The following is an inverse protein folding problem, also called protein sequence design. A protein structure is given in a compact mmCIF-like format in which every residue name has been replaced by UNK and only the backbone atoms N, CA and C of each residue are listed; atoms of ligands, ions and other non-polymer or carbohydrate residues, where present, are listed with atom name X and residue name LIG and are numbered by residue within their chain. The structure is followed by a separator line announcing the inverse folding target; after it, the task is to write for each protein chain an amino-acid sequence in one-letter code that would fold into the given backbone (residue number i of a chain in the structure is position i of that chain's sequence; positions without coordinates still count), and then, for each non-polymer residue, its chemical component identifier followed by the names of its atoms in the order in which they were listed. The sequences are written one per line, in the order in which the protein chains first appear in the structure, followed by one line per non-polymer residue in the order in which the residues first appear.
data_IF_818336171789
#
_entry.id   IF_818336171789
#
_cell.length_a   1.000
_cell.length_b   1.000
_cell.length_c   1.000
_cell.angle_alpha   90.00
_cell.angle_beta   90.00
_cell.angle_gamma   90.00
#
_symmetry.space_group_name_H-M   'P 1'
#
loop_
_entity.id
_entity.type
_entity.pdbx_description
1 polymer ?
#
# COMPACT_ATOMS: atom_id res chain seq x y z
N UNK A 1 -6.31 8.36 17.88
CA UNK A 1 -6.45 7.15 19.03
C UNK A 1 -4.87 6.93 18.32
N UNK A 2 -4.10 6.12 19.03
CA UNK A 2 -2.53 5.47 19.17
C UNK A 2 -2.39 4.23 19.32
N UNK A 3 -1.66 3.66 18.50
CA UNK A 3 -0.43 2.64 18.66
C UNK A 3 -0.59 1.33 18.90
N UNK A 4 -1.58 1.08 18.88
CA UNK A 4 -2.25 -0.78 18.87
C UNK A 4 -1.65 -1.69 17.78
N UNK A 5 -1.28 -1.72 16.82
CA UNK A 5 -1.21 -2.33 15.90
C UNK A 5 0.06 -3.25 15.21
N UNK A 6 1.00 -2.83 15.92
CA UNK A 6 2.23 -3.56 15.50
C UNK A 6 3.18 -4.06 16.11
N UNK A 7 2.35 -4.28 17.66
CA UNK A 7 3.83 -5.22 18.55
C UNK A 7 2.60 -6.73 19.08
N UNK A 8 1.85 -7.10 17.83
CA UNK A 8 1.24 -8.10 18.34
C UNK A 8 2.51 -9.14 18.72
N UNK A 9 2.79 -10.30 20.35
CA UNK A 9 3.62 -11.17 19.47
C UNK A 9 3.58 -12.29 18.55
N UNK A 10 4.65 -12.44 18.17
CA UNK A 10 4.68 -13.28 17.02
C UNK A 10 5.26 -14.74 18.17
N UNK A 11 3.95 -15.38 18.09
CA UNK A 11 4.32 -16.75 18.94
C UNK A 11 4.74 -17.96 17.81
N UNK A 12 5.39 -19.05 18.21
CA UNK A 12 6.33 -20.16 18.06
C UNK A 12 5.02 -20.80 17.81
N UNK A 13 5.09 -21.93 17.27
CA UNK A 13 4.38 -23.29 16.66
C UNK A 13 4.84 -24.01 18.18
N UNK A 14 3.72 -24.30 19.02
CA UNK A 14 4.60 -25.51 20.74
C UNK A 14 3.75 -25.62 21.83
N UNK A 15 3.32 -24.22 22.31
CA UNK A 15 2.95 -23.72 23.61
C UNK A 15 1.60 -23.83 24.05
N UNK A 16 0.42 -24.67 22.80
CA UNK A 16 -1.15 -24.04 23.28
C UNK A 16 -2.13 -25.24 23.57
N UNK A 17 -2.00 -26.15 24.06
CA UNK A 17 -2.02 -27.83 23.91
C UNK A 17 -3.61 -27.40 25.08
N UNK A 18 -3.52 -26.39 25.79
CA UNK A 18 -4.80 -26.18 27.11
C UNK A 18 -5.17 -24.71 27.07
N UNK A 19 -6.57 -24.72 27.20
CA UNK A 19 -7.54 -23.74 27.38
C UNK A 19 -7.60 -22.74 26.51
N UNK A 20 -8.88 -23.06 25.86
CA UNK A 20 -9.18 -22.28 24.42
C UNK A 20 -10.47 -21.32 25.48
N UNK A 21 -9.49 -20.13 25.55
CA UNK A 21 -10.41 -19.16 26.39
C UNK A 21 -11.40 -18.13 25.83
N UNK A 22 -12.34 -18.49 26.16
CA UNK A 22 -13.63 -17.56 25.08
C UNK A 22 -13.44 -16.28 24.83
N UNK A 23 -13.95 -15.94 23.88
CA UNK A 23 -13.51 -14.63 23.32
C UNK A 23 -12.08 -14.38 22.03
N UNK A 24 -11.25 -15.09 22.24
CA UNK A 24 -9.70 -15.10 20.88
C UNK A 24 -10.21 -16.26 19.86
N UNK A 25 -9.86 -15.45 18.85
CA UNK A 25 -9.75 -15.86 17.81
C UNK A 25 -8.55 -16.27 17.11
N UNK A 26 -7.80 -17.62 17.08
CA UNK A 26 -6.64 -17.53 16.67
C UNK A 26 -6.83 -17.64 15.16
N UNK A 27 -6.34 -16.78 14.14
CA UNK A 27 -6.24 -16.20 12.86
C UNK A 27 -4.62 -16.95 11.94
N UNK A 28 -4.44 -17.75 11.43
CA UNK A 28 -2.98 -18.08 10.71
C UNK A 28 -3.79 -16.94 9.49
N UNK A 29 -2.58 -16.21 9.19
CA UNK A 29 -2.77 -15.26 8.00
C UNK A 29 -1.59 -16.24 6.90
N UNK A 30 -2.48 -16.11 5.71
CA UNK A 30 -1.54 -16.49 4.42
C UNK A 30 -0.34 -16.02 4.14
N UNK A 31 0.87 -16.95 3.97
CA UNK A 31 2.27 -16.16 3.36
C UNK A 31 1.68 -14.87 2.22
N UNK A 32 1.06 -15.34 1.53
CA UNK A 32 0.68 -14.42 0.12
C UNK A 32 0.00 -12.80 0.57
N UNK A 33 -0.96 -12.94 1.62
CA UNK A 33 -1.57 -11.51 2.31
C UNK A 33 -0.82 -11.59 3.55
N UNK A 34 0.04 -12.14 4.31
CA UNK A 34 1.31 -11.42 4.64
C UNK A 34 2.27 -10.60 4.11
N UNK A 35 2.85 -11.31 3.13
CA UNK A 35 3.72 -10.28 2.07
C UNK A 35 2.78 -9.14 1.75
N UNK A 36 1.74 -8.91 1.48
CA UNK A 36 1.10 -7.86 0.48
C UNK A 36 1.03 -7.06 1.54
N UNK A 37 0.43 -7.37 2.95
CA UNK A 37 0.41 -6.43 4.29
C UNK A 37 1.77 -6.06 4.58
N UNK A 38 2.86 -6.71 4.57
CA UNK A 38 3.97 -6.12 4.84
C UNK A 38 4.83 -5.39 4.13
N UNK A 39 4.30 -5.12 3.04
CA UNK A 39 4.99 -4.36 1.93
C UNK A 39 3.86 -3.04 1.62
N UNK A 40 2.89 -2.83 2.24
CA UNK A 40 1.81 -2.21 2.02
C UNK A 40 2.25 -0.69 2.66
N UNK A 41 2.59 0.43 2.37
CA UNK A 41 2.66 1.70 4.01
C UNK A 41 0.99 2.20 3.74
N UNK A 42 0.04 1.19 3.03
CA UNK A 42 -1.30 1.91 3.09
C UNK A 42 -2.31 1.47 4.45
N UNK A 43 -1.44 0.39 5.33
CA UNK A 43 -2.32 -0.12 6.64
C UNK A 43 -1.44 -1.41 6.64
N UNK A 44 -2.11 -2.50 7.49
CA UNK A 44 -1.33 -3.50 7.52
C UNK A 44 -2.14 -4.78 7.04
N UNK A 45 -3.10 -3.90 5.95
CA UNK A 45 -3.37 -5.61 5.04
C UNK A 45 -4.79 -5.37 5.24
N UNK A 46 -5.08 -5.66 3.38
CA UNK A 46 -6.85 -5.35 3.65
C UNK A 46 -7.41 -6.75 4.65
N UNK A 47 -6.77 -8.07 4.57
CA UNK A 47 -6.96 -9.23 5.19
C UNK A 47 -7.25 -8.76 7.06
N UNK A 48 -5.85 -7.91 7.19
CA UNK A 48 -5.91 -7.91 8.58
C UNK A 48 -6.92 -6.64 9.28
N UNK A 49 -7.30 -5.79 8.37
CA UNK A 49 -8.32 -4.56 9.01
C UNK A 49 -9.43 -5.46 8.51
N UNK A 50 -9.63 -6.22 7.99
CA UNK A 50 -11.27 -6.74 7.50
C UNK A 50 -11.60 -7.57 9.14
N UNK A 51 -11.15 -8.35 9.13
CA UNK A 51 -10.65 -9.13 10.51
C UNK A 51 -10.75 -8.52 11.90
N UNK A 52 -9.60 -7.70 11.59
CA UNK A 52 -9.92 -6.53 13.04
C UNK A 52 -11.41 -5.83 13.31
N UNK A 53 -11.83 -5.48 12.02
CA UNK A 53 -13.50 -5.34 12.01
C UNK A 53 -14.31 -5.60 12.73
N UNK A 54 -14.38 -7.14 11.90
CA UNK A 54 -15.11 -8.10 12.17
C UNK A 54 -15.26 -8.88 13.80
N UNK A 55 -13.93 -8.76 14.20
CA UNK A 55 -13.46 -9.19 15.95
C UNK A 55 -13.78 -7.83 16.80
N UNK A 56 -14.14 -6.54 16.11
CA UNK A 56 -14.17 -5.59 17.46
C UNK A 56 -15.80 -5.68 17.33
N UNK A 57 -16.96 -6.05 15.95
CA UNK A 57 -18.31 -6.23 16.25
C UNK A 57 -18.76 -7.82 16.89
N UNK A 58 -17.49 -9.01 16.93
CA UNK A 58 -18.22 -9.97 17.55
C UNK A 58 -17.28 -9.97 19.11
N UNK A 59 -16.34 -9.03 19.23
CA UNK A 59 -16.01 -8.32 20.82
C UNK A 59 -14.56 -9.53 21.06
N UNK A 60 -14.31 -9.99 20.10
CA UNK A 60 -12.86 -10.82 19.90
C UNK A 60 -11.37 -10.32 20.19
N UNK A 61 -10.64 -11.28 20.72
CA UNK A 61 -9.39 -10.83 20.69
C UNK A 61 -8.50 -11.51 19.31
N UNK A 62 -8.18 -10.93 18.47
CA UNK A 62 -7.40 -11.64 17.29
C UNK A 62 -5.55 -11.91 17.93
N UNK A 63 -5.64 -13.30 17.90
CA UNK A 63 -4.34 -13.80 17.61
C UNK A 63 -3.68 -14.09 16.56
N UNK A 64 -2.76 -13.68 16.43
CA UNK A 64 -2.46 -13.58 14.38
C UNK A 64 -1.12 -15.31 14.63
N UNK A 65 -1.20 -15.82 14.21
CA UNK A 65 -0.31 -17.08 13.51
C UNK A 65 0.10 -16.36 11.92
N UNK A 66 1.39 -16.90 12.14
CA UNK A 66 2.17 -16.64 10.04
C UNK A 66 2.82 -18.04 9.39
N UNK A 67 1.83 -18.74 9.26
CA UNK A 67 2.11 -19.98 8.95
C UNK A 67 3.03 -19.75 7.24
N UNK A 68 4.06 -20.65 7.57
CA UNK A 68 4.69 -20.39 6.20
C UNK A 68 4.68 -20.90 4.69
N UNK A 69 3.26 -21.94 5.03
CA UNK A 69 2.80 -21.81 3.62
C UNK A 69 1.55 -22.27 3.52
N UNK A 70 0.71 -22.16 2.72
CA UNK A 70 -1.07 -22.77 2.87
C UNK A 70 -1.28 -23.98 3.63
N UNK A 71 -0.43 -24.97 2.74
CA UNK A 71 -0.59 -26.23 3.61
C UNK A 71 -0.21 -26.15 5.06
N UNK A 72 0.92 -25.99 5.61
CA UNK A 72 1.00 -25.44 7.07
C UNK A 72 -0.27 -24.66 7.61
N UNK A 73 -0.38 -23.76 7.16
CA UNK A 73 -1.82 -22.90 7.99
C UNK A 73 -3.07 -23.86 7.63
N UNK A 74 -3.58 -25.01 6.94
CA UNK A 74 -4.24 -25.96 6.72
C UNK A 74 -4.02 -26.94 7.95
N UNK A 75 -2.97 -27.66 8.19
CA UNK A 75 -2.22 -28.63 8.85
C UNK A 75 -2.80 -27.82 10.09
N UNK A 76 -2.09 -26.71 10.90
CA UNK A 76 -2.57 -26.03 12.33
C UNK A 76 -3.88 -25.97 12.46
N UNK A 77 -4.77 -25.31 10.69
CA UNK A 77 -5.99 -25.66 11.16
C UNK A 77 -7.15 -26.81 11.70
N UNK A 78 -6.40 -27.97 10.73
CA UNK A 78 -6.76 -29.36 11.07
C UNK A 78 -6.52 -29.70 12.48
N UNK A 79 -5.21 -29.55 13.19
CA UNK A 79 -4.46 -29.79 14.17
C UNK A 79 -5.05 -29.29 15.73
N UNK A 80 -6.23 -28.17 14.81
CA UNK A 80 -6.88 -27.52 16.54
C UNK A 80 -6.21 -26.22 16.65
N UNK A 81 -4.83 -25.90 16.18
CA UNK A 81 -3.73 -25.19 16.64
C UNK A 81 -4.78 -23.21 16.23
N UNK A 82 -5.60 -23.22 15.31
CA UNK A 82 -6.38 -22.32 14.62
C UNK A 82 -7.40 -22.76 14.49
N UNK A 83 -7.75 -21.50 14.48
CA UNK A 83 -9.77 -21.00 14.34
C UNK A 83 -10.23 -20.89 12.74
N UNK A 84 -9.16 -19.84 12.25
CA UNK A 84 -9.18 -19.57 10.95
C UNK A 84 -8.10 -19.07 9.86
N UNK A 85 -8.10 -20.23 8.93
CA UNK A 85 -7.05 -19.32 8.24
C UNK A 85 -7.31 -18.42 6.95
N UNK A 86 -6.53 -17.11 7.08
CA UNK A 86 -7.46 -15.68 6.39
C UNK A 86 -6.17 -15.76 5.15
N UNK A 87 -6.92 -15.31 3.61
CA UNK A 87 -6.35 -14.89 2.53
C UNK A 87 -5.74 -16.53 1.81
N UNK A 88 -6.83 -16.86 1.91
CA UNK A 88 -6.21 -18.52 1.65
C UNK A 88 -6.80 -18.15 -0.21
N UNK A 89 -5.63 -18.43 -1.54
CA UNK A 89 -6.02 -18.60 -2.72
C UNK A 89 -5.50 -19.94 -3.19
N UNK A 90 -5.24 -21.25 -2.75
CA UNK A 90 -5.39 -22.62 -3.49
C UNK A 90 -6.61 -22.87 -3.85
N UNK A 91 -6.41 -23.88 -4.37
CA UNK A 91 -7.51 -24.90 -4.46
C UNK A 91 -8.25 -25.24 -3.28
N UNK A 92 -9.68 -25.33 -3.55
CA UNK A 92 -10.50 -25.41 -2.47
C UNK A 92 -10.07 -26.88 -1.92
N UNK A 93 -9.90 -26.94 0.21
CA UNK A 93 -9.34 -28.69 -0.01
C UNK A 93 -10.73 -29.24 -0.07
N UNK A 94 -10.70 -30.84 -0.55
CA UNK A 94 -11.51 -31.62 -0.40
C UNK A 94 -11.65 -31.87 1.19
N UNK A 95 -12.11 -31.03 2.24
CA UNK A 95 -12.31 -31.65 3.82
C UNK A 95 -13.29 -31.55 4.45
N UNK A 96 -13.62 -32.40 4.47
CA UNK A 96 -15.53 -32.24 6.18
C UNK A 96 -15.30 -31.49 6.96
N UNK A 97 -13.81 -31.33 7.56
CA UNK A 97 -13.96 -30.80 8.89
C UNK A 97 -13.24 -29.11 8.50
N UNK A 98 -13.77 -28.89 7.55
CA UNK A 98 -13.41 -27.47 7.21
C UNK A 98 -14.76 -26.98 6.60
N UNK A 99 -14.80 -25.25 6.95
CA UNK A 99 -15.97 -24.76 6.48
C UNK A 99 -14.95 -23.09 5.48
N UNK A 100 -16.09 -23.07 4.82
CA UNK A 100 -15.32 -21.99 3.91
C UNK A 100 -16.55 -20.96 4.23
N UNK A 101 -16.02 -19.61 3.71
CA UNK A 101 -16.87 -17.94 3.32
C UNK A 101 -16.96 -18.14 1.99
N UNK A 102 -17.57 -17.09 1.03
CA UNK A 102 -17.57 -16.62 -0.02
C UNK A 102 -16.51 -16.45 -0.05
N UNK A 103 -15.94 -16.26 -1.57
CA UNK A 103 -14.73 -15.67 -2.06
C UNK A 103 -14.62 -14.34 -1.75
N UNK A 104 -13.51 -13.32 -1.66
CA UNK A 104 -13.74 -11.93 -2.17
C UNK A 104 -12.95 -11.96 -3.70
N UNK A 105 -13.20 -11.51 -4.24
CA UNK A 105 -12.37 -11.05 -5.79
C UNK A 105 -11.00 -10.02 -5.87
N UNK A 106 -10.18 -10.92 -5.65
CA UNK A 106 -8.77 -9.64 -5.78
C UNK A 106 -8.94 -9.25 -6.96
N UNK A 107 -8.41 -8.14 -7.63
CA UNK A 107 -7.95 -7.79 -8.58
C UNK A 107 -7.08 -8.83 -9.45
N UNK A 108 -7.00 -9.06 -10.86
CA UNK A 108 -6.36 -9.82 -11.68
C UNK A 108 -4.51 -9.69 -11.40
N UNK A 109 -3.96 -11.32 -10.42
CA UNK A 109 -2.56 -11.33 -10.75
C UNK A 109 -1.87 -12.62 -11.45
N UNK A 110 -1.59 -12.23 -12.13
CA UNK A 110 -0.36 -13.10 -12.97
C UNK A 110 -0.45 -14.53 -12.36
N UNK A 111 -0.75 -15.19 -13.14
CA UNK A 111 -1.04 -16.87 -12.91
C UNK A 111 0.69 -17.38 -12.96
N UNK A 112 1.44 -17.27 -11.77
CA UNK A 112 2.74 -18.38 -11.91
C UNK A 112 2.27 -20.00 -11.58
N UNK A 113 1.31 -20.53 -11.80
CA UNK A 113 1.21 -21.80 -11.28
C UNK A 113 0.97 -22.64 -13.04
N UNK A 114 1.32 -21.94 -14.27
CA UNK A 114 1.77 -22.49 -15.19
C UNK A 114 3.28 -22.61 -16.10
N UNK A 115 3.98 -22.53 -14.93
CA UNK A 115 5.45 -22.19 -14.96
C UNK A 115 6.13 -23.55 -13.80
N UNK A 116 6.02 -24.49 -14.29
CA UNK A 116 6.70 -25.71 -13.89
C UNK A 116 6.17 -25.99 -12.51
N UNK A 117 5.88 -27.07 -11.46
CA UNK A 117 5.23 -27.41 -10.59
C UNK A 117 6.87 -27.24 -8.99
N UNK A 118 8.11 -27.26 -9.51
CA UNK A 118 9.35 -26.65 -8.92
C UNK A 118 9.57 -25.08 -8.87
N UNK A 119 8.72 -23.96 -9.88
CA UNK A 119 9.20 -22.52 -10.02
C UNK A 119 10.34 -22.22 -10.76
N UNK A 120 11.10 -23.38 -10.63
CA UNK A 120 12.84 -23.25 -11.09
C UNK A 120 13.08 -22.57 -12.06
N UNK A 121 12.28 -22.67 -13.21
CA UNK A 121 12.37 -21.82 -14.28
C UNK A 121 11.56 -20.36 -14.61
N UNK A 122 10.46 -20.43 -13.55
CA UNK A 122 10.20 -18.92 -13.23
C UNK A 122 10.90 -17.90 -12.61
N UNK A 123 11.93 -18.57 -11.26
CA UNK A 123 12.86 -18.06 -10.63
C UNK A 123 14.39 -17.90 -11.84
N UNK A 124 14.75 -18.41 -12.63
CA UNK A 124 15.33 -18.19 -13.45
C UNK A 124 14.87 -17.15 -14.87
N UNK A 125 14.11 -17.25 -15.17
CA UNK A 125 13.40 -15.61 -15.81
C UNK A 125 13.62 -14.54 -14.78
N UNK A 126 13.16 -14.83 -13.18
CA UNK A 126 13.18 -13.24 -13.44
C UNK A 126 14.44 -13.11 -12.41
N UNK A 127 15.51 -14.00 -11.96
CA UNK A 127 16.65 -14.10 -11.51
C UNK A 127 17.62 -12.93 -13.06
N UNK A 128 17.44 -13.96 -14.13
CA UNK A 128 18.50 -13.61 -15.42
C UNK A 128 17.27 -12.03 -15.40
N UNK A 129 15.86 -11.55 -15.55
CA UNK A 129 15.29 -10.07 -15.64
C UNK A 129 16.07 -9.47 -14.76
N UNK A 130 15.89 -9.76 -13.21
CA UNK A 130 16.72 -9.04 -12.40
C UNK A 130 18.09 -8.65 -12.42
N UNK A 131 19.10 -9.53 -12.86
CA UNK A 131 20.24 -9.58 -13.06
C UNK A 131 20.67 -8.67 -14.58
N UNK A 132 19.81 -8.94 -15.77
CA UNK A 132 19.59 -7.97 -16.93
C UNK A 132 19.33 -6.41 -16.33
N UNK A 133 18.48 -5.99 -15.28
CA UNK A 133 18.35 -4.91 -14.55
C UNK A 133 19.12 -4.34 -14.18
N UNK A 134 20.55 -4.41 -13.91
CA UNK A 134 21.89 -3.92 -13.17
C UNK A 134 21.06 -4.27 -11.63
N UNK A 135 20.18 -4.61 -11.04
CA UNK A 135 20.36 -5.17 -9.87
C UNK A 135 20.78 -6.18 -9.24
N UNK A 136 21.62 -5.86 -8.58
CA UNK A 136 23.01 -7.32 -8.12
C UNK A 136 22.12 -7.73 -7.06
N UNK A 137 21.74 -8.98 -7.43
CA UNK A 137 21.22 -10.00 -6.22
C UNK A 137 22.45 -10.84 -6.18
N UNK A 138 23.13 -10.56 -5.18
CA UNK A 138 24.13 -11.71 -4.90
C UNK A 138 23.70 -12.73 -3.67
N UNK A 139 23.29 -14.12 -3.92
CA UNK A 139 23.17 -14.80 -2.78
C UNK A 139 23.87 -15.89 -2.93
N UNK A 140 24.32 -15.46 -1.48
CA UNK A 140 25.08 -17.02 -1.28
C UNK A 140 24.30 -18.52 -0.55
N UNK A 141 24.24 -19.25 -1.42
CA UNK A 141 23.36 -20.53 -1.49
C UNK A 141 23.30 -21.44 0.28
N UNK A 142 22.53 -21.53 0.86
CA UNK A 142 22.22 -22.33 2.15
C UNK A 142 20.70 -22.25 2.22
N UNK A 143 20.40 -23.79 3.10
CA UNK A 143 19.11 -23.81 3.40
C UNK A 143 18.43 -22.66 4.33
N UNK A 144 17.45 -22.54 3.92
CA UNK A 144 17.16 -20.72 4.73
C UNK A 144 15.34 -21.57 5.55
N UNK A 145 15.67 -21.34 6.66
CA UNK A 145 14.46 -21.47 7.86
C UNK A 145 14.38 -20.21 8.29
N UNK A 146 12.73 -19.65 7.94
CA UNK A 146 12.32 -18.76 7.93
C UNK A 146 12.96 -17.34 8.72
N UNK A 147 13.38 -17.57 9.70
CA UNK A 147 14.69 -16.55 11.00
C UNK A 147 15.20 -15.89 9.91
N UNK A 148 15.83 -16.78 8.64
CA UNK A 148 17.32 -16.10 8.36
C UNK A 148 16.38 -15.87 7.12
N UNK A 149 15.09 -15.98 6.07
CA UNK A 149 15.06 -14.92 5.35
C UNK A 149 14.37 -13.71 5.91
N UNK A 150 14.35 -13.13 6.49
CA UNK A 150 14.02 -11.85 7.42
C UNK A 150 16.02 -11.40 7.41
N UNK A 151 17.34 -11.99 7.49
CA UNK A 151 18.21 -11.64 7.52
C UNK A 151 19.17 -11.73 6.29
N UNK A 152 18.69 -12.17 5.28
CA UNK A 152 19.43 -12.70 3.80
C UNK A 152 18.39 -12.22 2.71
N UNK A 153 19.54 -11.37 1.97
CA UNK A 153 18.55 -10.83 0.74
C UNK A 153 18.37 -11.86 -0.41
N UNK A 154 17.35 -13.00 -0.40
CA UNK A 154 16.89 -13.53 -1.20
C UNK A 154 15.73 -14.39 -1.46
N UNK A 155 14.88 -15.18 -2.51
CA UNK A 155 14.45 -14.50 -3.55
C UNK A 155 12.72 -14.25 -3.42
N UNK A 156 12.10 -12.84 -2.79
CA UNK A 156 11.07 -12.48 -2.70
C UNK A 156 10.17 -12.33 -3.92
N UNK A 157 10.37 -13.07 -5.39
CA UNK A 157 9.91 -11.97 -6.20
C UNK A 157 8.73 -13.55 -6.44
N UNK A 158 8.73 -14.53 -6.46
CA UNK A 158 7.87 -15.83 -6.99
C UNK A 158 6.43 -16.14 -6.57
N UNK A 159 5.99 -15.80 -5.09
CA UNK A 159 4.86 -16.15 -5.16
C UNK A 159 3.41 -15.16 -5.27
N UNK A 160 3.70 -14.37 -5.19
CA UNK A 160 2.34 -13.35 -5.73
C UNK A 160 2.54 -12.21 -7.23
N UNK A 161 1.65 -12.67 -8.20
CA UNK A 161 0.80 -11.16 -8.80
C UNK A 161 1.48 -9.90 -8.77
N UNK A 162 0.62 -9.54 -7.40
CA UNK A 162 0.68 -8.35 -6.72
C UNK A 162 2.59 -7.49 -6.52
N UNK A 163 2.67 -8.53 -5.72
CA UNK A 163 5.06 -8.46 -5.65
C UNK A 163 5.50 -8.44 -6.93
N UNK A 164 5.09 -9.14 -7.71
CA UNK A 164 5.50 -9.28 -9.08
C UNK A 164 5.02 -8.23 -10.11
N UNK A 165 3.77 -7.86 -9.93
CA UNK A 165 3.30 -6.29 -10.37
C UNK A 165 3.82 -5.05 -9.88
N UNK A 166 4.59 -4.88 -9.11
CA UNK A 166 5.43 -3.92 -8.12
C UNK A 166 6.87 -4.14 -9.01
N UNK A 167 7.37 -5.27 -9.29
CA UNK A 167 8.67 -5.14 -9.68
C UNK A 167 8.36 -5.40 -11.04
N UNK A 168 7.36 -5.74 -11.90
CA UNK A 168 7.31 -6.24 -13.70
C UNK A 168 7.02 -5.49 -14.98
N UNK A 169 7.02 -4.17 -14.49
CA UNK A 169 6.85 -3.27 -15.64
C UNK A 169 7.78 -2.93 -16.78
N UNK A 170 8.79 -3.96 -16.44
CA UNK A 170 10.05 -3.39 -17.07
C UNK A 170 10.59 -5.21 -17.46
N UNK A 171 9.76 -6.23 -17.43
CA UNK A 171 10.02 -7.37 -18.01
C UNK A 171 9.75 -7.12 -19.65
N UNK A 172 10.29 -5.82 -20.19
CA UNK A 172 9.73 -5.45 -21.66
C UNK A 172 9.77 -7.23 -22.56
N UNK A 173 8.81 -7.32 -23.65
CA UNK A 173 8.73 -8.23 -24.63
C UNK A 173 8.54 -9.52 -24.05
N UNK A 174 9.07 -10.22 -23.28
CA UNK A 174 9.11 -11.77 -22.59
C UNK A 174 8.00 -11.98 -21.93
N UNK A 175 7.29 -10.84 -21.60
CA UNK A 175 5.96 -10.48 -20.52
C UNK A 175 5.28 -10.99 -21.12
N UNK A 176 4.63 -11.30 -22.57
CA UNK A 176 3.68 -12.19 -23.51
C UNK A 176 3.13 -13.42 -22.63
N UNK A 177 3.66 -14.23 -21.86
CA UNK A 177 2.94 -15.49 -21.51
C UNK A 177 2.86 -15.52 -20.14
N UNK A 178 2.78 -14.26 -19.31
CA UNK A 178 1.89 -13.83 -17.74
C UNK A 178 0.16 -14.05 -18.36
N UNK A 179 -0.34 -14.89 -18.14
CA UNK A 179 -2.00 -15.08 -18.32
C UNK A 179 -2.23 -14.77 -16.78
N UNK A 180 -3.20 -13.87 -16.62
CA UNK A 180 -3.66 -12.78 -15.51
C UNK A 180 -4.81 -13.65 -15.25
N UNK A 181 -4.85 -14.41 -13.59
CA UNK A 181 -5.98 -14.61 -13.72
C UNK A 181 -6.89 -13.76 -12.39
N UNK A 182 -8.15 -14.29 -12.12
CA UNK A 182 -9.15 -13.83 -11.03
C UNK A 182 -8.48 -14.46 -9.84
N UNK A 183 -7.66 -13.89 -8.46
CA UNK A 183 -7.54 -14.31 -7.37
C UNK A 183 -8.61 -14.39 -7.09
N UNK A 184 -9.20 -15.25 -6.25
CA UNK A 184 -10.23 -15.36 -5.07
C UNK A 184 -9.45 -16.11 -4.01
N UNK A 185 -9.48 -14.68 -3.22
CA UNK A 185 -8.94 -15.32 -1.40
C UNK A 185 -10.46 -15.23 -0.44
N UNK A 186 -10.17 -16.45 0.19
CA UNK A 186 -10.74 -16.55 1.46
C UNK A 186 -10.58 -16.73 2.88
N UNK A 187 -11.66 -17.11 3.56
CA UNK A 187 -11.45 -17.54 4.76
C UNK A 187 -11.73 -19.03 5.34
N UNK A 188 -11.13 -19.64 5.76
CA UNK A 188 -10.98 -21.02 6.02
C UNK A 188 -11.12 -21.55 7.16
N UNK A 189 -12.12 -22.18 7.76
CA UNK A 189 -12.12 -22.03 8.97
C UNK A 189 -12.30 -23.39 9.66
N UNK A 190 -11.92 -24.11 10.91
CA UNK A 190 -12.47 -25.18 11.24
C UNK A 190 -13.69 -25.45 11.17
N UNK A 191 -14.29 -26.67 11.10
CA UNK A 191 -15.91 -26.93 11.66
C UNK A 191 -16.17 -26.93 13.31
N UNK A 192 -16.01 -27.14 13.79
CA UNK A 192 -16.03 -27.19 15.21
C UNK A 192 -15.99 -25.85 16.07
N UNK A 193 -15.37 -24.43 15.03
CA UNK A 193 -14.94 -23.09 15.30
C UNK A 193 -16.26 -22.72 16.18
N UNK A 194 -15.92 -21.72 17.10
CA UNK A 194 -17.39 -21.29 18.05
C UNK A 194 -17.73 -19.88 17.20
N UNK A 195 -17.20 -19.57 16.32
CA UNK A 195 -17.75 -18.33 15.23
C UNK A 195 -18.05 -19.01 14.04
N UNK A 196 -19.06 -18.91 13.42
CA UNK A 196 -19.57 -19.94 12.24
C UNK A 196 -19.51 -18.88 11.35
N UNK A 197 -18.98 -19.52 10.05
CA UNK A 197 -18.63 -19.28 8.76
C UNK A 197 -19.92 -18.04 8.17
N UNK A 198 -21.18 -18.15 8.63
CA UNK A 198 -22.19 -17.25 8.30
C UNK A 198 -22.22 -16.45 9.12
N UNK A 199 -21.67 -16.29 10.26
CA UNK A 199 -21.72 -14.59 10.54
C UNK A 199 -20.20 -13.44 10.21
N UNK A 200 -19.14 -14.57 9.78
CA UNK A 200 -18.53 -13.83 8.83
C UNK A 200 -18.80 -13.34 7.30
N UNK A 201 -19.78 -14.39 6.90
CA UNK A 201 -20.25 -14.24 5.63
C UNK A 201 -21.66 -12.99 5.81
N UNK A 202 -22.13 -12.83 6.76
CA UNK A 202 -23.04 -11.49 7.16
C UNK A 202 -22.30 -10.44 7.30
N UNK A 203 -21.09 -10.31 7.71
CA UNK A 203 -20.69 -9.49 8.09
C UNK A 203 -20.29 -8.71 6.75
N UNK A 204 -19.44 -9.66 5.84
CA UNK A 204 -19.07 -9.29 4.72
C UNK A 204 -19.97 -8.76 3.56
N UNK A 205 -21.16 -9.84 3.42
CA UNK A 205 -22.09 -8.68 2.53
C UNK A 205 -23.05 -7.49 2.87
N UNK A 206 -22.71 -6.76 4.26
CA UNK A 206 -22.90 -5.96 4.39
C UNK A 206 -22.17 -5.21 4.56
N UNK A 207 -20.88 -5.23 4.86
CA UNK A 207 -19.42 -4.30 4.77
C UNK A 207 -19.55 -3.88 3.14
N UNK A 208 -19.92 -5.02 2.30
CA UNK A 208 -19.36 -5.16 0.58
C UNK A 208 -20.76 -4.07 0.57
N UNK A 209 -21.59 -4.34 0.70
CA UNK A 209 -22.99 -3.30 0.72
C UNK A 209 -22.64 -2.16 0.86
N UNK A 210 -22.31 -1.71 2.31
CA UNK A 210 -22.11 -0.47 2.57
C UNK A 210 -20.35 0.22 1.80
N UNK A 211 -19.83 -0.37 1.08
CA UNK A 211 -18.97 -0.23 0.33
C UNK A 211 -17.35 -0.06 0.92
N UNK A 212 -17.65 -0.39 2.47
CA UNK A 212 -16.29 0.12 3.33
C UNK A 212 -15.85 -1.02 2.50
N UNK A 213 -15.59 -2.29 2.12
CA UNK A 213 -14.76 -3.38 1.88
C UNK A 213 -14.40 -2.75 0.17
N UNK A 214 -15.13 -2.13 -1.00
CA UNK A 214 -14.50 -1.63 -1.85
C UNK A 214 -13.80 -0.51 -1.28
N UNK A 215 -14.15 0.35 -0.57
CA UNK A 215 -12.73 1.58 -0.03
C UNK A 215 -11.56 1.38 0.54
N UNK A 216 -11.44 -0.18 1.23
CA UNK A 216 -10.07 -0.89 1.31
C UNK A 216 -9.69 -1.46 0.29
N UNK A 217 -10.08 -1.92 -0.57
CA UNK A 217 -9.90 -2.61 -1.70
C UNK A 217 -9.23 -1.52 -2.19
N UNK A 218 -10.14 -0.59 -2.88
CA UNK A 218 -9.49 0.63 -3.48
C UNK A 218 -8.17 1.13 -2.47
N UNK A 219 -7.95 1.32 -1.43
CA UNK A 219 -6.52 2.06 -1.05
C UNK A 219 -5.61 1.16 -1.18
N UNK A 220 -5.38 -0.64 -1.21
CA UNK A 220 -4.76 -1.54 -0.39
C UNK A 220 -4.54 -1.99 -2.54
N UNK A 221 -5.57 -1.52 -3.37
CA UNK A 221 -4.93 -2.09 -4.90
C UNK A 221 -5.52 -1.15 -6.11
N UNK A 222 -6.43 -0.11 -5.59
CA UNK A 222 -6.74 1.01 -6.65
C UNK A 222 -5.79 1.78 -7.51
N UNK A 223 -4.75 1.71 -7.23
CA UNK A 223 -3.24 2.39 -8.01
C UNK A 223 -2.60 1.27 -8.74
N UNK A 224 -2.94 -0.28 -8.83
CA UNK A 224 -1.98 -0.66 -9.42
C UNK A 224 -2.60 -1.08 -11.15
N UNK A 225 -3.49 -0.40 -11.30
CA UNK A 225 -4.10 0.14 -12.74
C UNK A 225 -4.15 1.43 -12.84
N UNK A 226 -3.06 2.24 -12.66
CA UNK A 226 -2.30 3.52 -13.38
C UNK A 226 -2.30 2.60 -14.43
N UNK A 227 -2.42 4.13 -15.50
CA UNK A 227 -1.55 3.38 -17.14
C UNK A 227 -0.27 3.38 -16.97
N UNK A 228 -0.20 2.10 -17.93
CA UNK A 228 1.49 1.68 -17.67
C UNK A 228 2.97 2.55 -18.32
N UNK A 229 2.02 3.06 -19.45
CA UNK A 229 2.48 4.47 -19.89
C UNK A 229 2.80 5.65 -18.90
N UNK A 230 2.11 5.88 -17.95
CA UNK A 230 2.39 7.02 -16.73
C UNK A 230 3.03 6.53 -15.51
N UNK A 231 3.45 5.26 -15.08
CA UNK A 231 4.18 4.21 -14.46
C UNK A 231 5.92 4.96 -14.51
N UNK A 232 6.40 5.14 -13.37
CA UNK A 232 8.01 5.35 -13.56
C UNK A 232 8.64 3.79 -13.72
N UNK A 233 9.41 3.45 -14.88
CA UNK A 233 10.53 3.05 -14.98
C UNK A 233 11.40 2.68 -13.92
N UNK A 234 11.23 1.70 -13.10
CA UNK A 234 12.32 1.10 -12.09
C UNK A 234 13.72 1.57 -12.15
N UNK A 235 14.20 1.55 -13.61
CA UNK A 235 15.75 1.67 -13.89
C UNK A 235 15.59 3.20 -13.97
N UNK A 236 15.05 3.98 -14.52
CA UNK A 236 14.70 5.73 -13.94
C UNK A 236 14.79 5.63 -13.16
N UNK A 237 13.64 5.01 -12.45
CA UNK A 237 13.56 5.43 -10.55
C UNK A 237 14.95 5.63 -9.82
N UNK A 238 15.27 4.31 -10.19
CA UNK A 238 16.67 3.96 -9.35
C UNK A 238 17.66 4.67 -9.56
N UNK A 239 17.71 4.94 -10.62
CA UNK A 239 19.22 6.31 -11.17
C UNK A 239 19.04 7.39 -10.72
N UNK A 240 17.74 7.80 -10.78
CA UNK A 240 17.22 8.93 -10.04
C UNK A 240 17.65 9.26 -9.16
N UNK A 241 17.15 7.84 -7.69
CA UNK A 241 17.06 8.51 -6.35
C UNK A 241 18.71 8.07 -5.73
N UNK A 242 19.65 7.16 -6.68
CA UNK A 242 21.28 6.83 -6.46
C UNK A 242 21.65 8.13 -6.82
N UNK A 243 21.69 9.09 -7.71
CA UNK A 243 22.07 10.15 -8.44
C UNK A 243 21.72 11.62 -7.59
N UNK A 244 20.45 11.95 -7.74
CA UNK A 244 20.07 13.01 -6.86
C UNK A 244 19.41 13.22 -5.73
N UNK A 245 18.91 12.17 -5.19
CA UNK A 245 18.77 12.39 -3.49
C UNK A 245 19.10 12.88 -2.70
N UNK A 246 20.95 12.43 -2.41
CA UNK A 246 22.00 12.35 -1.79
C UNK A 246 21.75 13.90 -0.50
N UNK A 247 21.97 14.74 -1.83
CA UNK A 247 22.07 16.34 -1.51
C UNK A 247 20.79 17.01 -0.07
N UNK A 248 19.52 16.42 -0.60
CA UNK A 248 18.51 16.38 0.17
C UNK A 248 18.58 15.67 1.24
N UNK A 249 19.03 14.82 1.51
CA UNK A 249 18.31 13.09 2.73
C UNK A 249 18.12 14.27 3.94
N UNK A 250 18.90 14.85 3.88
CA UNK A 250 18.96 15.75 5.40
C UNK A 250 18.09 16.26 5.73
N UNK A 251 17.42 17.42 4.95
CA UNK A 251 16.30 18.46 4.54
C UNK A 251 14.96 17.43 4.86
N UNK A 252 15.33 16.53 4.03
CA UNK A 252 14.29 15.75 4.13
C UNK A 252 13.68 15.15 5.37
N UNK A 253 14.79 14.40 5.65
CA UNK A 253 14.38 13.93 7.30
C UNK A 253 13.97 15.02 8.74
N UNK A 254 14.66 16.25 8.65
CA UNK A 254 14.49 16.87 9.49
C UNK A 254 12.80 17.46 9.29
N UNK A 255 12.33 18.13 7.79
CA UNK A 255 11.47 18.47 7.30
C UNK A 255 10.22 17.66 7.77
N UNK A 256 10.44 16.19 7.41
CA UNK A 256 9.40 15.02 7.68
C UNK A 256 9.60 15.10 9.07
N UNK A 257 10.08 14.95 9.87
CA UNK A 257 10.15 14.57 11.48
C UNK A 257 9.75 16.09 12.41
N UNK A 258 9.98 16.97 11.43
CA UNK A 258 8.90 18.54 11.94
C UNK A 258 7.47 18.31 11.75
N UNK A 259 7.30 17.91 10.28
CA UNK A 259 5.69 17.89 10.18
C UNK A 259 5.33 16.45 10.24
N UNK A 260 5.85 15.50 11.30
CA UNK A 260 4.80 14.17 10.98
C UNK A 260 4.52 13.74 9.54
N UNK A 261 5.52 14.13 8.47
CA UNK A 261 5.16 13.17 7.61
C UNK A 261 6.34 12.11 6.73
N UNK A 262 5.97 10.89 6.26
CA UNK A 262 6.39 9.73 5.96
C UNK A 262 7.61 10.34 4.69
N UNK A 263 9.12 10.40 4.93
CA UNK A 263 10.05 10.77 4.15
C UNK A 263 9.88 10.36 2.86
N UNK A 264 9.69 8.80 2.65
CA UNK A 264 9.32 7.98 1.27
C UNK A 264 8.24 8.48 0.44
N UNK A 265 7.19 8.76 1.19
CA UNK A 265 6.27 9.74 0.52
C UNK A 265 6.42 10.77 0.02
N UNK A 266 7.11 11.41 0.67
CA UNK A 266 7.69 12.98 0.12
C UNK A 266 8.65 12.39 -1.34
N UNK A 267 9.48 11.50 -0.91
CA UNK A 267 10.51 11.36 -2.01
C UNK A 267 9.52 10.65 -3.24
N UNK A 268 8.61 9.81 -3.13
CA UNK A 268 7.75 9.68 -4.04
C UNK A 268 7.17 10.97 -4.85
N UNK A 269 6.51 11.96 -3.94
CA UNK A 269 5.87 13.79 -4.44
C UNK A 269 7.52 14.13 -5.36
N UNK A 270 8.52 14.01 -4.71
CA UNK A 270 9.40 15.40 -5.53
C UNK A 270 9.98 14.30 -6.90
N UNK A 271 10.09 13.07 -6.84
CA UNK A 271 9.89 12.10 -8.24
C UNK A 271 9.19 12.27 -9.09
N UNK A 272 7.93 12.71 -9.08
CA UNK A 272 6.78 12.91 -9.85
C UNK A 272 6.70 14.52 -10.06
N UNK A 273 7.03 15.51 -9.39
CA UNK A 273 7.15 16.75 -9.22
C UNK A 273 8.55 16.95 -10.23
N UNK A 274 9.76 16.64 -10.05
CA UNK A 274 10.73 17.28 -10.75
C UNK A 274 11.83 16.04 -11.09
N UNK A 275 11.54 14.71 -10.90
CA UNK A 275 12.95 13.94 -10.41
C UNK A 275 13.38 14.43 -9.75
N UNK A 276 13.60 15.59 -8.88
CA UNK A 276 14.67 15.49 -8.16
C UNK A 276 15.69 16.73 -8.48
N UNK A 277 15.25 17.38 -9.76
CA UNK A 277 15.84 18.63 -10.65
C UNK A 277 15.45 19.84 -9.51
N UNK A 278 16.09 20.89 -9.24
CA UNK A 278 15.83 21.73 -8.29
C UNK A 278 15.67 23.06 -9.64
N UNK A 279 16.05 22.93 -10.63
CA UNK A 279 15.90 23.55 -11.88
C UNK A 279 14.41 23.51 -13.09
N UNK A 280 14.11 22.47 -12.51
CA UNK A 280 12.72 22.03 -13.35
C UNK A 280 11.81 23.42 -13.26
N UNK A 281 11.79 23.95 -14.27
CA UNK A 281 10.44 25.22 -14.91
C UNK A 281 9.75 24.26 -15.95
N UNK A 282 8.18 24.02 -15.16
CA UNK A 282 6.96 24.05 -15.84
C UNK A 282 6.69 25.10 -16.84
N UNK A 283 5.92 24.92 -18.18
CA UNK A 283 5.30 25.80 -18.97
C UNK A 283 4.49 26.40 -18.26
N UNK A 284 3.53 25.83 -16.85
CA UNK A 284 2.56 26.23 -16.79
C UNK A 284 2.45 27.11 -15.43
N UNK A 285 3.99 27.73 -15.01
CA UNK A 285 4.69 28.28 -14.03
C UNK A 285 4.93 27.67 -13.20
N UNK A 286 4.53 26.52 -12.41
CA UNK A 286 5.27 26.26 -11.18
C UNK A 286 6.99 26.00 -11.58
N UNK A 287 7.57 25.85 -10.79
CA UNK A 287 9.32 25.67 -10.41
C UNK A 287 10.15 25.06 -9.18
N UNK A 288 10.92 24.91 -9.80
CA UNK A 288 11.92 23.93 -8.41
C UNK A 288 11.47 22.36 -8.49
N UNK A 289 12.24 22.00 -7.43
CA UNK A 289 12.40 20.62 -6.96
C UNK A 289 10.66 20.03 -6.12
N UNK A 290 10.01 20.96 -5.80
CA UNK A 290 8.43 21.01 -5.74
C UNK A 290 7.85 20.92 -6.53
N UNK A 291 8.28 21.97 -7.50
CA UNK A 291 7.35 22.32 -8.81
C UNK A 291 5.88 23.35 -7.51
N UNK A 292 6.75 24.44 -7.00
CA UNK A 292 5.98 24.83 -6.16
C UNK A 292 5.08 26.19 -7.36
N UNK A 293 3.66 26.33 -7.19
CA UNK A 293 3.05 27.07 -8.28
C UNK A 293 3.20 28.73 -7.64
N UNK A 294 4.06 29.75 -8.13
CA UNK A 294 3.98 31.44 -7.93
C UNK A 294 3.54 31.76 -7.12
N UNK A 295 2.07 31.39 -7.18
CA UNK A 295 0.77 32.09 -6.25
C UNK A 295 1.28 31.62 -4.84
N UNK A 296 1.15 30.19 -4.83
CA UNK A 296 1.92 29.17 -3.77
C UNK A 296 2.86 29.66 -3.29
N UNK A 297 3.91 30.03 -3.61
CA UNK A 297 5.49 30.39 -3.31
C UNK A 297 5.37 32.05 -2.54
N UNK A 298 4.13 32.59 -3.03
CA UNK A 298 4.33 34.08 -2.77
C UNK A 298 3.61 34.00 -1.40
N UNK A 299 2.58 33.27 -1.30
CA UNK A 299 1.87 33.07 -0.10
C UNK A 299 2.79 32.29 1.48
N UNK A 300 3.58 31.02 0.73
CA UNK A 300 4.73 30.54 1.66
C UNK A 300 5.77 31.45 2.06
N UNK A 301 5.67 32.68 1.24
CA UNK A 301 7.07 33.51 1.68
C UNK A 301 8.62 32.51 0.91
N UNK A 302 8.17 31.64 -0.26
CA UNK A 302 9.66 31.06 0.03
C UNK A 302 10.14 31.55 -1.40
N UNK A 303 11.34 30.76 -2.16
CA UNK A 303 11.78 31.21 -3.28
C UNK A 303 11.65 29.76 -3.71
N UNK A 304 10.82 29.44 -4.48
CA UNK A 304 10.71 27.84 -4.81
C UNK A 304 12.03 27.17 -5.70
N UNK A 305 13.03 28.04 -6.44
CA UNK A 305 14.14 27.86 -7.03
C UNK A 305 15.61 27.39 -6.03
N UNK A 306 15.00 27.74 -4.66
CA UNK A 306 15.70 26.94 -3.82
C UNK A 306 15.58 25.27 -3.27
N UNK A 307 16.46 25.07 -3.83
CA UNK A 307 15.81 23.29 -3.50
C UNK A 307 15.47 23.15 -1.83
N UNK A 308 16.52 23.45 -1.12
CA UNK A 308 16.19 22.78 0.16
C UNK A 308 14.47 23.82 1.29
N UNK A 309 14.88 25.06 0.60
CA UNK A 309 13.41 26.09 1.50
C UNK A 309 12.21 25.42 0.47
N UNK A 310 12.30 25.11 -0.85
CA UNK A 310 10.96 24.36 -1.57
C UNK A 310 10.23 22.96 -1.32
N UNK A 311 11.55 22.10 -0.60
CA UNK A 311 10.86 21.05 -0.09
C UNK A 311 10.46 21.29 1.48
N UNK A 312 11.18 22.40 2.49
CA UNK A 312 10.36 22.73 3.36
C UNK A 312 8.85 23.06 3.26
N UNK A 313 8.63 24.15 2.09
CA UNK A 313 7.88 25.23 1.72
C UNK A 313 6.67 23.86 1.15
N UNK A 314 7.04 23.07 0.33
CA UNK A 314 6.18 21.87 0.08
C UNK A 314 5.63 21.28 0.74
N UNK A 315 6.14 20.59 1.74
CA UNK A 315 5.63 19.79 3.13
C UNK A 315 4.88 20.29 3.93
N UNK A 316 5.00 21.71 4.05
CA UNK A 316 4.72 22.31 4.18
C UNK A 316 3.26 22.93 4.26
N UNK A 317 2.92 23.18 3.02
CA UNK A 317 1.91 23.02 1.93
C UNK A 317 0.94 22.04 2.32
N UNK A 318 1.53 20.37 2.07
CA UNK A 318 0.69 19.32 2.30
C UNK A 318 0.09 19.38 3.59
N UNK A 319 0.95 19.89 4.23
CA UNK A 319 -0.28 19.92 6.08
C UNK A 319 -1.01 21.29 5.78
N UNK A 320 -0.76 22.32 5.64
CA UNK A 320 -2.08 23.53 5.36
C UNK A 320 -3.16 22.57 4.68
N UNK A 321 -3.10 21.91 3.21
CA UNK A 321 -3.77 21.57 3.01
C UNK A 321 -4.77 20.41 3.42
N UNK A 322 -3.85 19.23 4.13
CA UNK A 322 -4.51 18.40 5.21
C UNK A 322 -5.23 18.92 6.57
N UNK A 323 -4.68 19.85 7.20
CA UNK A 323 -5.70 20.55 7.83
C UNK A 323 -7.11 21.11 7.73
N UNK A 324 -6.98 21.95 6.64
CA UNK A 324 -8.01 22.09 5.56
C UNK A 324 -9.13 21.04 5.36
N UNK A 325 -8.73 19.64 5.21
CA UNK A 325 -9.29 18.51 4.96
C UNK A 325 -10.08 18.26 6.53
N UNK A 326 -9.65 18.68 7.22
CA UNK A 326 -10.14 18.19 8.99
C UNK A 326 -11.60 18.32 8.74
N UNK A 327 -11.95 19.08 8.22
CA UNK A 327 -13.78 20.08 8.17
C UNK A 327 -14.80 18.91 7.58
N UNK A 328 -13.77 17.75 6.67
CA UNK A 328 -14.22 16.69 6.04
C UNK A 328 -14.08 15.14 6.76
N UNK A 329 -15.07 14.48 6.99
CA UNK A 329 -15.08 12.68 7.70
C UNK A 329 -14.51 12.47 6.42
N UNK A 330 -13.24 11.99 6.52
CA UNK A 330 -12.65 11.12 5.45
C UNK A 330 -11.13 10.05 6.67
N UNK A 331 -11.36 8.97 6.12
CA UNK A 331 -10.62 8.36 6.80
C UNK A 331 -8.72 8.68 6.39
N UNK A 332 -7.88 8.62 7.00
CA UNK A 332 -6.51 9.36 6.78
C UNK A 332 -5.63 8.76 5.42
N UNK A 333 -6.02 7.50 4.76
CA UNK A 333 -5.21 7.71 3.53
C UNK A 333 -6.11 8.15 2.90
N UNK A 334 -7.64 8.10 2.59
CA UNK A 334 -8.50 9.12 1.83
C UNK A 334 -8.05 10.41 1.60
N UNK A 335 -7.90 10.94 2.80
CA UNK A 335 -7.67 13.26 3.33
C UNK A 335 -6.23 12.76 2.97
N UNK A 336 -5.21 11.80 2.65
CA UNK A 336 -3.77 12.31 1.96
C UNK A 336 -4.15 11.98 0.62
N UNK A 337 -5.01 11.39 -0.33
CA UNK A 337 -4.99 10.87 -1.12
C UNK A 337 -5.86 12.12 -1.91
N UNK A 338 -6.67 12.92 -1.24
CA UNK A 338 -7.15 13.87 -1.48
C UNK A 338 -6.57 15.75 -1.40
N UNK A 339 -5.26 15.22 -0.32
CA UNK A 339 -4.30 16.25 0.12
C UNK A 339 -3.44 16.16 -1.02
N UNK A 340 -2.94 15.14 -1.51
CA UNK A 340 -1.92 15.00 -3.05
C UNK A 340 -2.76 15.69 -4.66
N UNK A 341 -3.79 15.11 -4.41
CA UNK A 341 -4.81 15.71 -5.62
C UNK A 341 -4.93 17.36 -5.58
N UNK A 342 -5.18 17.95 -4.29
CA UNK A 342 -5.27 19.15 -4.23
C UNK A 342 -4.24 19.98 -4.44
N UNK A 343 -2.48 19.34 -3.83
CA UNK A 343 -1.74 19.82 -4.55
C UNK A 343 -1.22 20.13 -5.51
N UNK A 344 -1.63 19.21 -6.40
CA UNK A 344 -1.53 19.22 -7.79
C UNK A 344 -2.69 20.24 -8.75
N UNK A 345 -4.07 20.19 -8.27
CA UNK A 345 -4.77 21.14 -9.05
C UNK A 345 -5.11 22.29 -8.19
N UNK A 346 -4.48 22.67 -6.83
CA UNK A 346 -4.89 23.55 -5.87
C UNK A 346 -5.92 23.39 -5.63
N UNK A 347 -6.15 24.25 -3.95
CA UNK A 347 -7.36 24.08 -3.27
C UNK A 347 -8.78 24.30 -3.62
N UNK A 348 -9.21 24.93 -4.63
CA UNK A 348 -10.47 24.78 -5.20
C UNK A 348 -10.37 23.34 -5.85
N UNK A 349 -9.81 22.07 -6.41
CA UNK A 349 -9.58 21.23 -6.60
C UNK A 349 -10.72 21.05 -5.26
N UNK A 350 -10.69 20.60 -3.87
CA UNK A 350 -11.46 19.87 -3.16
C UNK A 350 -13.28 20.32 -3.29
N UNK A 351 -13.60 21.57 -3.44
CA UNK A 351 -14.72 21.95 -3.70
C UNK A 351 -15.68 21.57 -5.08
N UNK A 352 -14.52 21.70 -5.60
CA UNK A 352 -15.60 21.22 -7.30
C UNK A 352 -15.16 19.55 -7.26
N UNK A 353 -14.77 18.71 -6.87
CA UNK A 353 -14.69 17.48 -6.35
C UNK A 353 -15.51 16.66 -5.38
N UNK A 354 -16.27 17.59 -4.49
CA UNK A 354 -17.21 17.85 -3.30
C UNK A 354 -18.46 18.36 -3.96
N UNK A 355 -18.57 19.16 -4.73
CA UNK A 355 -19.80 19.47 -5.44
C UNK A 355 -20.46 18.90 -6.39
N UNK A 356 -19.42 18.11 -7.63
CA UNK A 356 -19.78 17.07 -8.34
C UNK A 356 -20.07 15.53 -7.76
N UNK A 357 -19.12 14.91 -6.99
CA UNK A 357 -19.64 14.44 -5.85
C UNK A 357 -21.21 14.24 -5.63
N UNK A 358 -21.76 15.86 -5.06
CA UNK A 358 -22.91 15.94 -4.08
C UNK A 358 -23.70 15.53 -5.38
N UNK A 359 -23.98 16.52 -6.38
CA UNK A 359 -24.50 16.56 -7.79
C UNK A 359 -24.76 14.88 -8.33
N UNK A 360 -23.85 13.56 -8.29
CA UNK A 360 -23.52 12.56 -8.71
C UNK A 360 -24.40 11.34 -7.66
N UNK A 361 -23.95 11.43 -6.43
CA UNK A 361 -24.21 10.79 -5.34
C UNK A 361 -25.46 11.39 -4.17
N UNK A 362 -25.91 12.49 -4.01
CA UNK A 362 -27.13 13.12 -3.80
C UNK A 362 -25.81 13.82 -2.49
N UNK A 363 -26.70 14.04 -1.19
CA UNK A 363 -25.82 14.40 0.08
C UNK A 363 -25.69 12.73 1.46
N UNK A 364 -25.82 11.91 0.99
CA UNK A 364 -26.23 10.56 1.39
C UNK A 364 -24.59 9.78 2.07
N UNK A 365 -23.19 10.75 2.01
CA UNK A 365 -22.52 10.12 2.46
C UNK A 365 -21.79 11.27 3.29
N UNK A 366 -22.67 11.01 4.97
CA UNK A 366 -21.38 11.99 5.50
C UNK A 366 -19.75 11.66 5.05
N UNK A 367 -19.22 10.58 4.61
CA UNK A 367 -17.89 10.11 4.74
C UNK A 367 -17.29 10.03 3.61
N UNK A 368 -15.91 11.21 3.07
CA UNK A 368 -15.70 11.15 1.58
C UNK A 368 -14.67 10.41 1.43
N UNK A 369 -15.04 9.00 0.57
CA UNK A 369 -13.66 8.35 0.25
C UNK A 369 -13.24 8.09 -0.96
N UNK A 370 -11.38 7.83 -1.29
CA UNK A 370 -11.20 8.35 -2.56
C UNK A 370 -11.56 7.88 -3.95
N UNK A 371 -11.92 6.33 -3.54
CA UNK A 371 -12.98 5.86 -4.44
C UNK A 371 -14.17 6.24 -5.43
N UNK A 372 -14.76 7.13 -4.45
CA UNK A 372 -15.89 7.95 -4.68
C UNK A 372 -15.60 9.17 -5.44
N UNK A 373 -14.61 9.76 -5.05
CA UNK A 373 -13.59 10.79 -6.03
C UNK A 373 -13.31 10.12 -7.40
N UNK A 374 -12.69 8.80 -7.68
CA UNK A 374 -12.65 8.17 -8.74
C UNK A 374 -13.52 7.97 -9.42
N UNK A 375 -14.93 8.12 -9.10
CA UNK A 375 -16.02 7.68 -9.70
C UNK A 375 -16.73 8.91 -10.37
N UNK A 376 -16.65 9.72 -9.37
CA UNK A 376 -17.16 11.14 -10.13
C UNK A 376 -15.86 11.32 -11.32
N UNK A 377 -14.75 10.88 -11.21
CA UNK A 377 -14.02 11.19 -12.60
C UNK A 377 -14.17 10.39 -14.00
N UNK A 378 -14.95 9.36 -13.84
CA UNK A 378 -16.09 8.87 -14.80
C UNK A 378 -17.02 9.10 -15.38
N UNK A 379 -17.69 9.92 -14.65
CA UNK A 379 -18.72 10.12 -15.16
C UNK A 379 -18.40 11.89 -15.00
N UNK A 380 -17.91 12.69 -14.57
CA UNK A 380 -17.38 13.93 -14.90
C UNK A 380 -17.51 14.04 -16.97
N UNK A 381 -17.97 15.54 -17.16
CA UNK A 381 -17.85 15.76 -18.44
C UNK A 381 -16.99 17.15 -18.51
N UNK A 382 -16.29 17.24 -20.11
CA UNK A 382 -15.92 18.33 -20.25
C UNK A 382 -14.28 18.56 -19.57
N UNK A 383 -14.59 19.77 -19.28
CA UNK A 383 -13.38 20.39 -18.16
C UNK A 383 -12.92 19.95 -17.22
N UNK A 384 -14.24 19.45 -16.28
CA UNK A 384 -14.09 19.11 -15.39
C UNK A 384 -13.86 17.57 -14.97
N UNK A 385 -14.05 16.73 -16.25
CA UNK A 385 -13.10 15.04 -16.73
C UNK A 385 -12.34 15.04 -16.67
N UNK A 386 -11.23 16.31 -17.75
CA UNK A 386 -9.75 16.30 -17.41
C UNK A 386 -9.28 16.88 -16.56
N UNK A 387 -9.94 17.46 -15.64
CA UNK A 387 -9.17 17.86 -14.27
C UNK A 387 -9.16 16.69 -13.16
N UNK A 388 -10.35 15.78 -13.17
CA UNK A 388 -10.34 14.68 -12.30
C UNK A 388 -9.41 14.10 -12.54
N UNK A 389 -9.72 13.68 -13.84
CA UNK A 389 -8.20 12.30 -14.75
C UNK A 389 -7.18 12.70 -13.93
N UNK A 390 -6.86 14.08 -14.15
CA UNK A 390 -5.62 14.38 -14.34
C UNK A 390 -5.12 14.10 -12.64
N UNK A 391 -6.11 14.83 -11.48
CA UNK A 391 -5.40 15.01 -10.52
C UNK A 391 -5.37 12.81 -9.66
N UNK A 392 -6.57 12.18 -10.04
CA UNK A 392 -6.38 11.08 -10.26
C UNK A 392 -5.03 10.34 -10.57
N UNK A 393 -4.65 10.14 -11.71
CA UNK A 393 -3.60 9.79 -12.45
C UNK A 393 -2.05 10.58 -11.54
N UNK A 394 -2.53 11.50 -10.98
CA UNK A 394 -1.38 12.37 -10.34
C UNK A 394 -0.93 11.26 -9.31
N UNK A 395 -2.31 11.22 -8.34
CA UNK A 395 -2.05 10.47 -7.07
C UNK A 395 -2.40 9.22 -7.20
N UNK A 396 -2.17 8.42 -8.49
CA UNK A 396 -2.05 6.98 -8.56
C UNK A 396 -0.72 6.27 -8.56
N UNK A 397 -0.12 7.80 -9.19
CA UNK A 397 1.26 7.29 -9.91
C UNK A 397 2.34 7.88 -8.38
N UNK A 398 2.02 8.67 -7.36
CA UNK A 398 2.90 8.73 -6.55
C UNK A 398 2.35 7.63 -5.31
N UNK A 399 0.93 7.14 -5.17
CA UNK A 399 1.13 6.00 -4.45
C UNK A 399 1.89 4.67 -4.52
N UNK A 400 1.60 4.54 -6.27
CA UNK A 400 2.45 3.87 -6.75
C UNK A 400 4.04 3.65 -6.46
N UNK A 401 4.35 4.14 -6.49
CA UNK A 401 6.16 5.21 -6.31
C UNK A 401 6.49 4.93 -4.76
N UNK A 402 5.07 5.35 -4.04
CA UNK A 402 5.41 5.03 -2.46
C UNK A 402 5.28 3.85 -1.95
N UNK A 403 4.59 3.04 -2.65
CA UNK A 403 4.10 1.60 -2.13
C UNK A 403 5.52 0.77 -2.82
N UNK A 404 6.30 1.19 -3.57
CA UNK A 404 7.58 0.48 -4.52
C UNK A 404 8.62 0.90 -2.94
N UNK A 405 9.07 2.02 -2.65
CA UNK A 405 10.13 2.63 -2.16
C UNK A 405 9.40 1.93 -0.85
N UNK A 406 8.58 1.68 -0.27
CA UNK A 406 8.37 1.10 1.22
C UNK A 406 8.68 -0.35 1.13
N UNK A 407 8.23 -1.13 0.08
CA UNK A 407 8.43 -2.31 0.03
C UNK A 407 10.24 -2.49 -0.31
N UNK A 408 10.18 -2.20 -1.16
CA UNK A 408 12.14 -1.68 -1.16
C UNK A 408 12.80 -1.91 0.20
N UNK A 409 12.40 -0.84 1.15
CA UNK A 409 12.91 -0.35 2.40
C UNK A 409 12.78 -1.51 3.11
N UNK A 410 11.12 -1.99 2.95
CA UNK A 410 11.05 -3.24 3.92
C UNK A 410 11.26 -4.68 3.73
N UNK A 411 11.76 -5.28 2.79
CA UNK A 411 13.22 -5.69 2.48
C UNK A 411 14.08 -5.11 2.30
N UNK A 412 14.92 -4.77 2.81
CA UNK A 412 16.15 -4.43 3.17
C UNK A 412 16.84 -4.19 2.02
N UNK A 413 16.12 -4.25 0.80
CA UNK A 413 16.62 -3.48 -0.49
C UNK A 413 16.47 -2.27 -1.37
N UNK A 414 16.92 -1.39 -0.30
CA UNK A 414 16.73 0.09 -1.07
C UNK A 414 16.76 0.36 -2.34
N UNK A 415 16.18 1.20 -3.16
CA UNK A 415 16.15 1.69 -4.51
C UNK A 415 18.00 2.45 -4.52
N UNK A 416 18.07 3.06 -2.97
CA UNK A 416 19.19 3.78 -3.38
C UNK A 416 19.73 4.04 -1.57
N UNK A 417 20.93 4.00 -1.38
CA UNK A 417 21.53 3.92 -0.04
C UNK A 417 20.60 5.39 0.96
N UNK A 418 20.42 6.57 0.40
CA UNK A 418 19.97 7.67 0.50
C UNK A 418 18.80 7.24 0.86
N UNK A 419 17.26 6.68 -0.11
CA UNK A 419 16.24 6.57 0.36
C UNK A 419 16.35 5.47 1.67
N UNK A 420 17.51 4.12 1.74
CA UNK A 420 17.33 3.63 2.97
C UNK A 420 17.53 4.34 4.26
N UNK A 421 18.49 5.18 4.19
CA UNK A 421 18.95 6.10 5.57
C UNK A 421 17.43 6.40 5.72
N UNK A 422 16.58 7.26 5.07
CA UNK A 422 15.41 7.68 5.52
C UNK A 422 14.15 7.19 6.09
N UNK A 423 13.73 5.75 5.70
CA UNK A 423 13.48 4.53 6.01
C UNK A 423 13.03 5.07 7.58
N UNK A 424 12.96 4.56 8.42
CA UNK A 424 12.86 4.24 9.60
C UNK A 424 11.84 2.91 9.99
N UNK A 425 12.46 1.47 10.08
CA UNK A 425 11.72 0.52 9.64
C UNK A 425 10.66 0.32 11.43
N UNK A 426 11.34 1.12 12.34
CA UNK A 426 10.90 1.29 13.62
C UNK A 426 9.85 2.01 14.23
N UNK A 427 9.51 3.47 14.00
CA UNK A 427 9.01 4.21 13.46
C UNK A 427 7.77 4.10 13.37
N UNK A 428 6.58 4.46 14.20
CA UNK A 428 5.55 3.65 13.49
C UNK A 428 4.91 5.28 12.83
N UNK A 429 4.51 4.74 11.39
CA UNK A 429 4.06 5.56 10.09
C UNK A 429 3.21 6.59 11.03
N UNK A 430 3.61 7.61 11.55
CA UNK A 430 2.62 8.67 11.79
C UNK A 430 2.08 9.42 10.29
N UNK A 431 1.03 8.99 10.43
CA UNK A 431 -0.30 9.39 9.31
C UNK A 431 -0.74 10.80 9.60
N UNK A 432 -0.08 11.81 10.63
CA UNK A 432 -1.14 12.50 10.79
C UNK A 432 0.19 13.98 10.58
N UNK A 433 0.39 14.98 9.77
CA UNK A 433 0.87 16.26 9.79
C UNK A 433 0.40 16.79 11.45
N UNK A 434 1.91 16.87 12.24
CA UNK A 434 1.56 17.69 13.27
C UNK A 434 1.62 18.73 12.95
N UNK A 435 0.56 19.74 13.71
CA UNK A 435 0.24 21.19 13.61
C UNK A 435 1.50 21.36 14.31
N UNK A 436 2.43 21.92 13.44
CA UNK A 436 3.97 22.85 14.03
C UNK A 436 2.97 24.01 14.02
N UNK A 437 3.10 24.20 15.82
CA UNK A 437 2.56 24.93 16.50
C UNK A 437 3.38 26.42 15.52
N UNK A 438 2.68 27.44 15.21
CA UNK A 438 3.48 28.73 14.52
C UNK A 438 3.90 29.25 15.46
N UNK A 439 5.24 29.11 15.92
CA UNK A 439 6.09 30.18 16.05
C UNK A 439 6.26 31.74 14.89
N UNK A 440 5.36 32.27 15.81
CA UNK A 440 5.29 34.13 15.24
C UNK A 440 6.61 34.39 14.58
#
# INVERSE_FOLDING_TARGET
MPAAAINAPVFLPGDWAEEREPGILRVGLCPVASLQAFFSPFGPGLEREVLERFAGEERLVLRWFFPRSAEEGLAMLRNGDLDLVAGYDGPLPSDPELKYTPSYPLQQVPDLRGADQTGAATRERLQAALAASSVLVRGNGGDASLPSLWKTPAPLVASDGLVVRSYVPQFGAGAAALSFRPVSRRCIWRKDAFLTPQRMAAFWERIEKEGSLANLRERYFGFWNAREDSLPRLGELSRTLETRVSPYVRTIREVCRQYGVDPLLVIALIYHESRFDPDAQSPTGPGGIMQIAMQTARFLHVDPWNAHASIEAGVRYLCIIWNDLEKFVMDPWDRWFVTLAAYNQGPSFVERALRLYRNEFGTGSEKIAWSDLKRVARVSQGGDMARMAEAVGYVERIRYTYALLYGACATRLPLSPAVGSLADPSSPISFAPSAARSGR
#
